data_IF_353089489818
#
_entry.id   IF_353089489818
#
_cell.length_a   1.000
_cell.length_b   1.000
_cell.length_c   1.000
_cell.angle_alpha   90.00
_cell.angle_beta   90.00
_cell.angle_gamma   90.00
#
_symmetry.space_group_name_H-M   'P 1'
#
loop_
_entity.id
_entity.type
_entity.pdbx_description
1 polymer ?
#
# COMPACT_ATOMS: atom_id res chain seq x y z
N UNK A 1 -8.91 -43.60 -56.86
CA UNK A 1 -9.62 -44.25 -55.65
C UNK A 1 -8.40 -44.40 -54.21
N UNK A 2 -8.15 -43.13 -53.71
CA UNK A 2 -6.59 -43.21 -52.77
C UNK A 2 -7.05 -42.37 -51.76
N UNK A 3 -7.87 -42.05 -50.40
CA UNK A 3 -7.49 -41.41 -49.68
C UNK A 3 -6.24 -41.40 -48.65
N UNK A 4 -5.48 -40.30 -48.82
CA UNK A 4 -4.43 -40.23 -48.17
C UNK A 4 -4.80 -39.53 -46.70
N UNK A 5 -5.09 -40.16 -45.57
CA UNK A 5 -5.17 -39.51 -44.34
C UNK A 5 -4.37 -38.67 -43.44
N UNK A 6 -3.73 -37.53 -43.87
CA UNK A 6 -2.71 -36.85 -42.85
C UNK A 6 -3.39 -36.41 -41.60
N UNK A 7 -2.18 -36.95 -40.39
CA UNK A 7 -2.91 -36.87 -39.05
C UNK A 7 -2.71 -35.38 -38.67
N UNK A 8 -4.08 -34.59 -38.03
CA UNK A 8 -3.94 -33.05 -36.91
C UNK A 8 -3.50 -33.76 -35.95
N UNK A 9 -2.07 -33.55 -36.18
CA UNK A 9 -1.67 -33.21 -34.64
C UNK A 9 -1.83 -31.63 -34.18
N UNK A 10 -2.51 -31.70 -32.78
CA UNK A 10 -2.18 -30.91 -31.77
C UNK A 10 -1.96 -29.59 -32.13
N UNK A 11 -2.03 -28.72 -32.51
CA UNK A 11 -2.12 -27.17 -31.95
C UNK A 11 -2.94 -25.98 -32.15
N UNK A 12 -3.57 -26.60 -30.69
CA UNK A 12 -4.44 -25.07 -30.21
C UNK A 12 -4.38 -25.46 -28.74
N UNK A 13 -3.24 -25.77 -27.89
CA UNK A 13 -2.74 -25.27 -26.79
C UNK A 13 -1.52 -24.35 -26.25
N UNK A 14 -2.08 -23.70 -27.03
CA UNK A 14 -1.09 -22.30 -27.26
C UNK A 14 -1.45 -21.47 -25.55
N UNK A 15 -0.96 -21.99 -24.34
CA UNK A 15 -1.57 -21.39 -23.46
C UNK A 15 -1.46 -20.20 -22.48
N UNK A 16 -2.92 -19.90 -23.15
CA UNK A 16 -3.26 -18.47 -22.32
C UNK A 16 -2.87 -18.64 -21.01
N UNK A 17 -1.85 -18.55 -20.39
CA UNK A 17 -0.74 -18.38 -19.17
C UNK A 17 -1.96 -17.21 -18.07
N UNK A 18 -3.19 -17.11 -18.11
CA UNK A 18 -3.53 -16.36 -17.02
C UNK A 18 -2.48 -16.25 -15.47
N UNK A 19 -1.99 -15.62 -15.80
CA UNK A 19 -0.40 -15.33 -14.34
C UNK A 19 -1.59 -15.21 -13.01
N UNK A 20 -1.34 -15.92 -12.19
CA UNK A 20 -2.19 -16.14 -11.35
C UNK A 20 -1.89 -14.99 -10.06
N UNK A 21 -1.21 -14.28 -10.47
CA UNK A 21 -0.11 -13.05 -9.52
C UNK A 21 -1.12 -11.96 -8.84
N UNK A 22 -2.52 -11.81 -9.13
CA UNK A 22 -3.07 -10.63 -8.56
C UNK A 22 -4.02 -11.59 -7.21
N UNK A 23 -4.59 -13.02 -7.40
CA UNK A 23 -5.18 -13.11 -5.95
C UNK A 23 -4.20 -13.49 -5.20
N UNK A 24 -3.29 -14.12 -5.16
CA UNK A 24 -2.26 -14.24 -4.05
C UNK A 24 -1.68 -12.81 -3.07
N UNK A 25 -1.74 -11.59 -3.75
CA UNK A 25 -1.16 -10.14 -3.48
C UNK A 25 -2.55 -9.66 -1.97
N UNK A 26 -3.84 -10.41 -2.60
CA UNK A 26 -4.61 -9.41 -1.94
C UNK A 26 -4.74 -10.32 -0.71
N UNK A 27 -4.48 -11.60 -1.37
CA UNK A 27 -4.73 -12.57 0.00
C UNK A 27 -3.56 -12.45 1.10
N UNK A 28 -2.89 -11.68 0.83
CA UNK A 28 -1.26 -11.61 1.60
C UNK A 28 -1.56 -10.41 2.63
N UNK A 29 -2.14 -9.17 1.73
CA UNK A 29 -2.59 -7.91 2.19
C UNK A 29 -3.89 -8.27 3.35
N UNK A 30 -4.92 -9.18 3.09
CA UNK A 30 -5.88 -9.24 4.05
C UNK A 30 -5.17 -10.02 5.69
N UNK A 31 -4.46 -10.52 5.69
CA UNK A 31 -3.67 -11.40 6.72
C UNK A 31 -2.59 -10.39 7.41
N UNK A 32 -2.29 -8.94 6.70
CA UNK A 32 -1.72 -7.99 8.10
C UNK A 32 -2.82 -7.04 8.19
N UNK A 33 -3.59 -6.40 7.68
CA UNK A 33 -4.81 -5.62 8.14
C UNK A 33 -5.64 -6.48 8.85
N UNK A 34 -5.69 -6.74 10.49
CA UNK A 34 -7.05 -7.64 11.15
C UNK A 34 -8.33 -7.22 11.17
N UNK A 35 -8.72 -6.06 10.62
CA UNK A 35 -10.09 -5.10 10.27
C UNK A 35 -10.10 -4.81 9.07
N UNK A 36 -11.43 -4.19 9.16
CA UNK A 36 -12.24 -3.54 7.67
C UNK A 36 -12.15 -2.10 8.31
N UNK A 37 -11.17 -1.32 7.51
CA UNK A 37 -11.04 0.36 7.67
C UNK A 37 -12.31 0.82 7.04
N UNK A 38 -12.65 2.11 8.21
CA UNK A 38 -14.06 2.85 7.89
C UNK A 38 -13.44 3.63 6.69
N UNK A 39 -14.77 4.13 5.86
CA UNK A 39 -14.37 5.26 5.02
C UNK A 39 -14.16 5.94 5.35
N UNK A 40 -13.14 7.18 4.24
CA UNK A 40 -12.42 8.23 4.62
C UNK A 40 -12.00 8.95 3.31
N UNK A 41 -11.70 10.40 3.40
CA UNK A 41 -11.34 11.42 2.90
C UNK A 41 -9.87 11.17 2.48
N UNK A 42 -9.47 10.65 0.83
CA UNK A 42 -8.26 9.91 0.92
C UNK A 42 -7.49 11.42 0.38
N UNK A 43 -6.19 11.69 1.00
CA UNK A 43 -5.52 12.73 0.97
C UNK A 43 -4.26 12.66 -0.05
N UNK A 44 -3.76 10.92 -0.54
CA UNK A 44 -3.06 10.95 -1.14
C UNK A 44 -2.70 10.44 -1.93
N UNK A 45 -3.10 11.03 -3.61
CA UNK A 45 -3.32 10.29 -4.81
C UNK A 45 -1.38 9.37 -5.25
N UNK A 46 -1.66 8.81 -6.40
CA UNK A 46 -0.28 8.23 -6.85
C UNK A 46 0.25 9.37 -7.45
N UNK A 47 1.76 10.07 -7.33
CA UNK A 47 2.53 10.35 -7.46
C UNK A 47 2.39 11.89 -6.37
N UNK A 48 1.96 11.44 -5.17
CA UNK A 48 2.06 12.61 -3.76
C UNK A 48 3.34 11.72 -3.55
N UNK A 49 4.57 12.51 -2.65
CA UNK A 49 5.62 12.43 -2.06
C UNK A 49 5.41 12.46 -0.29
N UNK A 50 4.95 11.76 0.28
CA UNK A 50 5.30 11.92 1.68
C UNK A 50 6.47 11.54 2.66
N UNK A 51 6.27 12.16 3.70
CA UNK A 51 7.68 11.54 4.81
C UNK A 51 7.55 10.70 5.04
N UNK A 52 9.10 10.39 5.23
CA UNK A 52 9.08 8.52 5.66
C UNK A 52 9.25 9.06 7.32
N UNK A 53 8.09 8.25 8.20
CA UNK A 53 8.17 8.39 9.51
C UNK A 53 9.24 7.82 10.33
N UNK A 54 10.00 6.36 9.85
CA UNK A 54 10.50 5.57 10.74
C UNK A 54 11.88 5.43 10.14
N UNK A 55 13.11 5.21 11.28
CA UNK A 55 14.03 5.28 11.39
C UNK A 55 14.76 4.11 10.14
N UNK A 56 14.30 3.37 9.25
CA UNK A 56 14.96 2.66 8.14
C UNK A 56 15.65 3.32 7.65
N UNK A 57 16.08 4.90 7.34
CA UNK A 57 16.93 5.30 6.44
C UNK A 57 16.58 6.33 5.10
N UNK A 58 14.85 5.83 5.32
CA UNK A 58 14.29 6.72 4.35
C UNK A 58 14.12 8.35 4.59
N UNK A 59 14.10 8.83 3.39
CA UNK A 59 13.77 10.62 4.24
C UNK A 59 11.98 10.65 3.46
N UNK A 60 12.36 10.14 1.77
CA UNK A 60 10.96 10.65 1.45
C UNK A 60 10.36 9.38 0.76
N UNK A 61 9.35 9.36 0.47
CA UNK A 61 8.36 8.22 -0.26
C UNK A 61 7.25 8.63 -0.97
N UNK A 62 7.38 8.21 -2.32
CA UNK A 62 6.57 8.76 -3.40
C UNK A 62 6.06 7.34 -3.87
N UNK A 63 4.59 7.77 -3.88
CA UNK A 63 3.32 6.80 -4.02
C UNK A 63 3.69 6.46 -5.62
N UNK A 64 3.43 5.25 -6.22
CA UNK A 64 3.46 4.30 -7.69
C UNK A 64 2.17 3.87 -7.53
N UNK A 65 1.54 2.91 -6.34
CA UNK A 65 -0.04 2.10 -6.19
C UNK A 65 -0.61 2.57 -4.58
N UNK A 66 -1.42 1.76 -5.09
CA UNK A 66 -2.84 1.78 -3.48
C UNK A 66 -3.47 0.55 -3.51
N UNK A 67 -3.01 -0.35 -2.42
CA UNK A 67 -3.37 -1.75 -2.93
C UNK A 67 -4.99 -1.47 -2.19
N UNK A 68 -5.78 -2.40 -2.73
CA UNK A 68 -6.98 -2.69 -2.26
C UNK A 68 -8.18 -1.77 -3.56
N UNK A 69 -7.64 -0.90 -4.39
CA UNK A 69 -8.64 -0.08 -5.57
C UNK A 69 -9.19 -0.57 -6.04
N UNK A 70 -10.38 -0.47 -6.32
CA UNK A 70 -10.38 -0.58 -7.93
C UNK A 70 -10.27 0.44 -9.08
N UNK A 71 -10.24 -0.34 -10.44
CA UNK A 71 -9.93 0.57 -11.54
C UNK A 71 -11.73 1.26 -12.05
N UNK A 72 -11.23 2.44 -12.20
CA UNK A 72 -11.99 3.47 -13.14
C UNK A 72 -11.41 4.12 -13.96
N UNK A 73 -12.01 4.58 -15.08
CA UNK A 73 -11.56 5.41 -16.46
C UNK A 73 -11.12 7.10 -15.68
N UNK A 74 -10.12 7.73 -15.55
CA UNK A 74 -9.50 8.64 -15.40
C UNK A 74 -9.58 9.22 -13.88
N UNK A 75 -9.86 7.99 -12.94
CA UNK A 75 -9.58 8.09 -11.76
C UNK A 75 -7.99 7.65 -11.40
N UNK A 76 -7.60 8.81 -10.43
CA UNK A 76 -5.86 8.69 -10.23
C UNK A 76 -6.30 7.79 -8.84
N UNK A 77 -5.93 6.50 -8.53
CA UNK A 77 -5.69 6.03 -6.88
C UNK A 77 -5.11 6.74 -6.03
N UNK A 78 -6.22 6.49 -4.97
CA UNK A 78 -5.61 7.51 -3.93
C UNK A 78 -5.44 6.66 -2.70
N UNK A 79 -4.82 7.39 -1.96
CA UNK A 79 -5.14 6.52 -0.03
C UNK A 79 -4.69 7.54 1.00
N UNK A 80 -5.80 6.84 2.10
CA UNK A 80 -5.45 7.58 3.12
C UNK A 80 -4.86 6.86 4.46
N UNK A 81 -4.97 7.70 5.74
CA UNK A 81 -4.44 6.92 6.86
C UNK A 81 -4.79 5.37 7.13
N UNK A 82 -3.90 4.64 7.14
CA UNK A 82 -4.10 3.47 7.21
C UNK A 82 -3.85 2.28 5.98
N UNK A 83 -4.11 3.14 4.85
CA UNK A 83 -3.95 2.93 3.41
C UNK A 83 -2.23 1.79 3.10
N UNK A 84 -2.45 0.82 2.63
CA UNK A 84 -1.17 0.19 1.92
C UNK A 84 -0.55 0.50 0.83
N UNK A 85 0.15 1.33 0.73
CA UNK A 85 0.96 1.73 -0.81
C UNK A 85 2.24 1.06 -1.13
N UNK A 86 2.06 1.05 -2.49
CA UNK A 86 3.47 0.76 -3.34
C UNK A 86 4.46 2.11 -3.25
N UNK A 87 5.52 2.54 -2.89
CA UNK A 87 6.14 3.58 -2.70
C UNK A 87 7.94 3.39 -2.66
N UNK A 88 8.51 4.48 -3.55
CA UNK A 88 9.40 4.21 -4.43
C UNK A 88 10.32 5.41 -3.02
N UNK A 89 11.99 5.02 -2.26
CA UNK A 89 12.39 6.07 -1.78
C UNK A 89 13.36 7.24 -2.49
N UNK A 90 12.76 8.38 -2.62
CA UNK A 90 13.08 9.53 -3.64
C UNK A 90 14.66 9.86 -2.65
N UNK A 91 14.92 9.88 -1.43
CA UNK A 91 15.98 10.47 -0.94
C UNK A 91 15.97 9.97 0.08
N UNK A 92 17.24 9.39 0.71
CA UNK A 92 17.73 8.28 1.67
C UNK A 92 18.63 7.51 1.52
N UNK A 93 18.96 6.28 2.11
CA UNK A 93 20.11 5.91 2.13
C UNK A 93 20.04 5.15 0.50
N UNK A 94 21.24 4.78 0.46
CA UNK A 94 20.92 4.04 -1.60
C UNK A 94 20.54 2.94 -1.85
N UNK A 95 20.48 2.54 -0.78
CA UNK A 95 20.11 0.89 -0.80
C UNK A 95 18.73 0.91 -0.60
N UNK A 96 17.79 1.74 -0.36
CA UNK A 96 16.39 1.39 -0.50
C UNK A 96 15.83 2.43 -1.50
N UNK A 97 16.87 3.07 -2.35
CA UNK A 97 16.29 3.64 -3.84
C UNK A 97 16.17 2.67 -4.69
N UNK A 98 15.25 3.57 -5.80
CA UNK A 98 15.58 2.52 -7.31
C UNK A 98 15.23 1.66 -6.69
N UNK A 99 14.33 0.81 -5.83
CA UNK A 99 13.07 -0.43 -5.34
C UNK A 99 12.10 0.37 -4.64
N UNK A 100 11.17 -0.86 -4.69
CA UNK A 100 9.74 -1.08 -4.95
C UNK A 100 9.70 -1.61 -3.17
N UNK A 101 8.80 -0.57 -2.66
CA UNK A 101 8.53 -0.94 -1.49
C UNK A 101 7.26 -0.60 -0.12
N UNK A 102 6.45 -1.79 -0.04
CA UNK A 102 5.19 -1.35 0.75
C UNK A 102 5.59 -0.29 1.55
N UNK A 103 4.71 0.69 1.65
CA UNK A 103 4.65 1.15 3.22
C UNK A 103 3.21 1.63 3.52
N UNK A 104 2.79 2.03 4.68
CA UNK A 104 1.66 2.45 5.30
C UNK A 104 1.48 3.81 5.37
N UNK A 105 0.51 4.29 4.89
CA UNK A 105 -0.22 5.88 4.99
C UNK A 105 -0.67 6.25 6.84
N UNK A 106 0.11 6.71 7.82
CA UNK A 106 0.35 6.99 8.96
C UNK A 106 -0.17 8.51 9.63
N UNK A 107 0.10 9.52 8.57
CA UNK A 107 -0.43 10.93 8.53
C UNK A 107 -1.17 11.30 6.96
N UNK A 108 -1.92 12.48 7.75
CA UNK A 108 -2.63 12.65 6.51
C UNK A 108 -2.86 14.26 6.49
N UNK A 109 -2.29 14.88 5.72
CA UNK A 109 -2.67 16.34 6.45
C UNK A 109 -4.26 17.20 5.53
N UNK A 110 -4.55 16.27 4.61
CA UNK A 110 -6.07 16.37 4.39
C UNK A 110 -6.93 16.09 5.11
N UNK A 111 -7.71 16.55 5.82
CA UNK A 111 -8.73 16.61 6.73
C UNK A 111 -9.98 15.81 6.61
N UNK A 112 -9.78 14.56 7.20
CA UNK A 112 -11.15 13.47 7.31
C UNK A 112 -11.82 13.68 8.57
N UNK A 113 -13.12 13.20 8.54
CA UNK A 113 -14.42 13.11 9.61
C UNK A 113 -14.29 11.90 9.94
N UNK A 114 -13.97 11.61 11.63
CA UNK A 114 -14.64 10.59 12.40
C UNK A 114 -15.86 10.05 12.56
N UNK A 115 -16.15 8.79 12.98
CA UNK A 115 -17.52 8.83 13.53
C UNK A 115 -18.04 9.39 14.56
N UNK A 116 -17.63 10.06 15.60
CA UNK A 116 -17.27 10.97 16.65
C UNK A 116 -18.19 12.33 15.89
N UNK A 117 -18.18 12.85 14.87
CA UNK A 117 -18.34 13.70 14.30
C UNK A 117 -17.02 14.63 14.06
N UNK A 118 -15.73 14.79 14.83
CA UNK A 118 -14.61 15.40 14.50
C UNK A 118 -13.87 15.21 13.27
N UNK A 119 -13.67 16.29 12.85
CA UNK A 119 -12.56 16.54 11.70
C UNK A 119 -10.54 16.72 12.28
N UNK A 120 -10.16 15.95 11.73
CA UNK A 120 -9.01 15.28 12.46
C UNK A 120 -8.20 15.71 11.06
N UNK A 121 -6.82 16.30 11.23
CA UNK A 121 -5.95 16.48 9.99
C UNK A 121 -4.65 16.51 10.57
N UNK A 122 -3.57 16.36 10.18
CA UNK A 122 -1.89 16.09 10.58
C UNK A 122 -1.48 17.55 10.20
N UNK A 123 -0.48 17.87 10.34
CA UNK A 123 1.03 18.91 10.04
C UNK A 123 1.46 18.66 8.34
N UNK A 124 1.67 17.42 8.88
CA UNK A 124 2.20 16.84 7.32
C UNK A 124 1.55 15.00 6.69
N UNK A 125 1.83 14.90 5.54
CA UNK A 125 1.91 13.32 5.21
C UNK A 125 2.84 12.46 5.39
N UNK A 126 2.57 11.52 5.60
CA UNK A 126 3.58 11.00 6.31
C UNK A 126 3.57 8.88 6.37
N UNK A 127 4.41 8.57 5.94
CA UNK A 127 3.78 6.93 5.99
C UNK A 127 5.50 6.35 6.43
N UNK A 128 5.39 4.58 6.53
CA UNK A 128 6.39 3.82 7.12
C UNK A 128 6.27 3.04 6.35
N UNK A 129 7.50 2.56 5.81
CA UNK A 129 7.75 1.52 5.46
C UNK A 129 7.73 -0.28 6.11
N UNK A 130 6.61 -0.76 5.42
CA UNK A 130 6.53 -2.53 5.70
C UNK A 130 7.13 -3.65 4.89
N UNK A 131 6.66 -4.34 5.59
CA UNK A 131 6.76 -5.41 4.19
C UNK A 131 5.10 -6.05 3.92
N UNK A 132 5.06 -7.29 3.31
CA UNK A 132 3.84 -7.44 2.76
C UNK A 132 2.72 -8.09 3.66
N UNK A 133 3.32 -8.31 5.10
CA UNK A 133 2.71 -8.66 6.21
C UNK A 133 2.16 -7.44 7.07
N UNK A 134 3.01 -6.93 6.55
CA UNK A 134 2.68 -5.19 7.80
C UNK A 134 3.37 -4.86 8.43
N UNK A 135 4.79 -5.82 8.60
CA UNK A 135 5.59 -5.58 9.25
C UNK A 135 6.49 -4.52 9.39
N UNK A 136 6.83 -3.68 10.16
CA UNK A 136 7.74 -2.43 10.00
C UNK A 136 9.26 -3.02 9.70
N UNK A 137 10.00 -2.06 8.81
CA UNK A 137 10.86 -2.43 8.38
C UNK A 137 11.98 -1.67 9.34
N UNK A 138 11.74 -0.44 9.81
CA UNK A 138 11.85 0.40 11.44
C UNK A 138 11.77 -0.51 11.96
N UNK A 139 12.44 0.32 13.64
CA UNK A 139 12.17 -0.45 14.47
C UNK A 139 11.42 1.12 15.44
N UNK A 140 11.37 2.21 15.08
CA UNK A 140 10.52 3.37 15.84
C UNK A 140 9.70 4.24 14.84
N UNK A 141 9.19 4.57 15.30
CA UNK A 141 7.87 5.74 13.95
C UNK A 141 7.92 7.18 15.12
N UNK A 142 8.52 8.25 14.26
CA UNK A 142 8.84 9.43 14.67
C UNK A 142 7.46 10.47 14.62
N UNK A 143 6.96 11.18 15.82
CA UNK A 143 5.84 11.73 15.40
C UNK A 143 4.50 11.45 16.06
N UNK A 144 3.02 11.51 15.76
CA UNK A 144 1.97 10.99 16.56
C UNK A 144 1.76 10.15 14.89
N UNK A 145 1.08 9.37 15.23
CA UNK A 145 -0.01 8.25 14.52
C UNK A 145 -1.46 8.50 14.20
N UNK A 146 -1.94 8.42 13.65
CA UNK A 146 -4.05 8.26 13.55
C UNK A 146 -3.86 6.60 13.90
N UNK A 147 -5.22 7.18 14.46
CA UNK A 147 -5.33 5.80 15.26
C UNK A 147 -6.39 4.61 14.46
N UNK A 148 -6.19 5.56 13.11
CA UNK A 148 -7.35 4.14 12.14
C UNK A 148 -5.76 3.24 11.24
N UNK A 149 -4.50 3.95 12.00
CA UNK A 149 -3.43 2.97 11.16
C UNK A 149 -3.03 2.29 12.25
N UNK A 150 -3.00 2.91 13.37
CA UNK A 150 -2.61 1.80 14.84
C UNK A 150 -3.63 0.40 14.91
N UNK A 151 -5.11 1.06 14.60
CA UNK A 151 -5.68 -0.14 14.81
C UNK A 151 -5.58 -1.49 13.94
N UNK A 152 -5.65 -0.80 12.90
CA UNK A 152 -5.15 -1.82 11.53
C UNK A 152 -3.90 -1.96 11.13
N UNK A 153 -2.69 -1.95 12.21
CA UNK A 153 -1.54 -2.30 11.77
C UNK A 153 -0.75 -3.11 13.20
N UNK A 154 -0.96 -4.00 13.91
CA UNK A 154 -0.43 -4.18 15.28
C UNK A 154 1.04 -3.64 15.49
N UNK A 155 1.88 -3.71 14.42
CA UNK A 155 3.27 -3.05 14.28
C UNK A 155 3.78 -2.04 14.62
N UNK A 156 2.57 -1.72 13.88
CA UNK A 156 2.63 0.65 13.79
C UNK A 156 2.30 0.74 15.40
N UNK A 157 1.07 0.28 15.80
CA UNK A 157 0.69 0.71 17.29
C UNK A 157 1.61 0.60 18.56
N UNK A 158 2.28 -0.82 18.37
CA UNK A 158 3.52 -1.16 19.25
C UNK A 158 4.42 0.22 18.99
N UNK A 159 5.48 0.05 17.95
CA UNK A 159 6.14 1.31 17.78
C UNK A 159 6.18 2.92 17.64
N UNK A 160 4.65 3.15 17.73
CA UNK A 160 4.54 4.76 17.92
C UNK A 160 4.20 5.22 19.41
N UNK A 161 4.92 6.35 19.81
CA UNK A 161 4.96 7.08 20.65
C UNK A 161 3.30 7.84 20.93
N UNK A 162 2.79 8.17 20.04
CA UNK A 162 1.72 9.04 20.53
C UNK A 162 0.41 8.59 19.48
N UNK A 163 -0.40 7.79 19.69
CA UNK A 163 -1.87 7.99 18.90
C UNK A 163 -2.53 8.57 19.12
N UNK A 164 -3.28 9.33 17.69
CA UNK A 164 -4.54 10.43 17.93
C UNK A 164 -5.55 9.79 17.00
#
# INVERSE_FOLDING_TARGET
MAKISFGRENRDQATRRQTPRHQTDDALYRRGAPGGKLKMTLGLPVGAVMNCADNSGARNLYIIAVKGIGARLNRLPAGGVGDMVMATVKKGKPELRKKVHPAVIVRQSKPWKRFDGVFLYFEDNAGVIVNPKGEMKGSAITGPVGKEAAELWPRIASNSGVVM
#
